data_IF_316186913040
#
_entry.id   IF_316186913040
#
_cell.length_a   1.000
_cell.length_b   1.000
_cell.length_c   1.000
_cell.angle_alpha   90.00
_cell.angle_beta   90.00
_cell.angle_gamma   90.00
#
_symmetry.space_group_name_H-M   'P 1'
#
loop_
_entity.id
_entity.type
_entity.pdbx_description
1 polymer ?
#
# COMPACT_ATOMS: atom_id res chain seq x y z
N UNK A 1 3.29 20.92 -44.16
CA UNK A 1 1.33 20.37 -43.37
C UNK A 1 2.27 18.95 -42.15
N UNK A 2 2.85 17.99 -42.83
CA UNK A 2 3.23 16.73 -42.30
C UNK A 2 4.19 17.18 -41.11
N UNK A 3 5.19 18.18 -40.75
CA UNK A 3 5.79 18.48 -40.21
C UNK A 3 5.27 18.89 -38.00
N UNK A 4 3.98 19.94 -38.74
CA UNK A 4 2.82 20.45 -37.79
C UNK A 4 2.63 18.68 -36.65
N UNK A 5 2.26 18.04 -37.82
CA UNK A 5 1.28 16.88 -37.44
C UNK A 5 2.42 16.10 -36.37
N UNK A 6 3.92 15.69 -36.97
CA UNK A 6 4.76 14.88 -35.98
C UNK A 6 5.14 15.73 -35.18
N UNK A 7 5.63 17.20 -35.02
CA UNK A 7 5.83 17.81 -33.68
C UNK A 7 4.58 17.61 -32.72
N UNK A 8 3.14 17.64 -32.77
CA UNK A 8 1.78 17.49 -32.40
C UNK A 8 2.44 15.82 -31.45
N UNK A 9 2.31 14.81 -32.53
CA UNK A 9 2.21 13.72 -32.34
C UNK A 9 3.41 13.59 -31.21
N UNK A 10 4.80 13.53 -31.10
CA UNK A 10 5.92 13.69 -30.34
C UNK A 10 5.43 14.48 -29.03
N UNK A 11 4.45 15.33 -28.97
CA UNK A 11 4.38 16.42 -27.67
C UNK A 11 3.37 15.32 -26.82
N UNK A 12 2.19 14.56 -27.87
CA UNK A 12 1.12 13.57 -26.95
C UNK A 12 1.90 12.57 -26.43
N UNK A 13 2.88 12.20 -26.99
CA UNK A 13 3.69 10.63 -26.57
C UNK A 13 4.65 11.32 -25.42
N UNK A 14 5.32 12.49 -25.12
CA UNK A 14 5.92 13.20 -24.30
C UNK A 14 5.33 13.53 -22.97
N UNK A 15 3.89 13.66 -22.65
CA UNK A 15 2.82 13.67 -22.21
C UNK A 15 2.29 12.34 -21.13
N UNK A 16 2.25 11.51 -22.28
CA UNK A 16 1.79 10.41 -22.32
C UNK A 16 2.99 9.70 -21.01
N UNK A 17 4.46 9.53 -21.42
CA UNK A 17 4.86 9.06 -21.01
C UNK A 17 5.43 9.67 -19.35
N UNK A 18 5.67 11.16 -19.55
CA UNK A 18 5.44 11.85 -18.37
C UNK A 18 4.40 11.25 -17.04
N UNK A 19 2.81 11.33 -17.67
CA UNK A 19 1.97 11.50 -17.27
C UNK A 19 2.49 9.16 -16.29
N UNK A 20 2.86 9.00 -17.34
CA UNK A 20 3.45 7.30 -16.29
C UNK A 20 4.48 7.09 -15.42
N UNK A 21 5.24 8.12 -15.97
CA UNK A 21 6.05 7.83 -15.03
C UNK A 21 5.83 8.67 -13.62
N UNK A 22 4.90 9.80 -13.71
CA UNK A 22 4.30 10.45 -12.35
C UNK A 22 3.25 9.54 -11.63
N UNK A 23 2.67 8.45 -12.01
CA UNK A 23 2.00 7.76 -11.69
C UNK A 23 2.44 6.62 -11.02
N UNK A 24 3.67 5.95 -11.86
CA UNK A 24 4.66 5.27 -11.22
C UNK A 24 5.42 5.55 -10.07
N UNK A 25 5.83 6.67 -9.78
CA UNK A 25 6.31 7.43 -8.94
C UNK A 25 5.12 7.60 -7.68
N UNK A 26 4.53 8.19 -7.97
CA UNK A 26 2.99 7.71 -6.88
C UNK A 26 3.09 6.58 -6.72
N UNK A 27 3.14 5.33 -7.42
CA UNK A 27 2.81 3.66 -6.85
C UNK A 27 3.58 3.46 -6.05
N UNK A 28 5.17 4.06 -6.37
CA UNK A 28 6.79 4.02 -5.21
C UNK A 28 6.69 4.47 -3.60
N UNK A 29 5.47 5.57 -3.65
CA UNK A 29 5.56 6.42 -2.86
C UNK A 29 4.26 5.60 -1.70
N UNK A 30 4.01 5.71 -2.57
CA UNK A 30 2.62 4.61 -1.51
C UNK A 30 3.07 2.82 -1.16
N UNK A 31 3.86 2.18 -1.91
CA UNK A 31 4.84 0.84 -1.69
C UNK A 31 5.93 2.04 -0.52
N UNK A 32 6.89 2.78 -0.74
CA UNK A 32 7.43 3.50 -0.02
C UNK A 32 6.59 3.47 1.89
N UNK A 33 5.42 3.89 1.67
CA UNK A 33 4.48 4.33 2.80
C UNK A 33 4.35 3.06 3.71
N UNK A 34 4.05 2.13 2.82
CA UNK A 34 3.43 0.39 3.50
C UNK A 34 5.03 -0.45 4.59
N UNK A 35 5.70 0.34 3.89
CA UNK A 35 7.02 -0.23 4.96
C UNK A 35 6.92 0.51 6.02
N UNK A 36 6.05 1.55 6.21
CA UNK A 36 6.12 2.30 7.64
C UNK A 36 4.70 2.07 8.49
N UNK A 37 3.69 0.35 7.94
CA UNK A 37 2.83 0.50 8.15
C UNK A 37 2.88 -0.50 9.29
N UNK A 38 2.12 -1.28 9.92
CA UNK A 38 1.95 -2.41 10.84
C UNK A 38 0.65 -3.12 10.77
N UNK A 39 0.16 -4.07 11.17
CA UNK A 39 -1.29 -4.13 10.75
C UNK A 39 -2.54 -3.53 11.94
N UNK A 40 -1.94 -2.43 12.67
CA UNK A 40 -3.01 -1.68 13.34
C UNK A 40 -3.26 -0.43 12.34
N UNK A 41 -2.33 -0.45 11.74
CA UNK A 41 -2.39 0.98 10.88
C UNK A 41 -2.39 0.79 9.47
N UNK A 42 -2.67 -0.29 8.89
CA UNK A 42 -2.87 -0.35 7.24
C UNK A 42 -3.69 0.14 6.94
N UNK A 43 -4.68 -0.23 7.40
CA UNK A 43 -6.23 0.49 7.06
C UNK A 43 -6.17 1.86 6.94
N UNK A 44 -5.18 2.72 7.23
CA UNK A 44 -4.94 4.47 7.43
C UNK A 44 -4.34 4.40 6.07
N UNK A 45 -3.32 3.61 5.78
CA UNK A 45 -2.54 3.44 4.30
C UNK A 45 -3.36 3.25 3.26
N UNK A 46 -4.42 1.79 3.65
CA UNK A 46 -5.23 1.83 2.34
C UNK A 46 -6.47 2.40 1.70
N UNK A 47 -7.33 3.54 2.87
CA UNK A 47 -8.15 4.38 3.00
C UNK A 47 -7.55 5.62 2.18
N UNK A 48 -5.66 5.56 2.31
CA UNK A 48 -5.32 7.34 1.45
C UNK A 48 -5.22 6.81 0.52
N UNK A 49 -4.66 5.87 -0.12
CA UNK A 49 -4.41 5.31 -1.27
C UNK A 49 -5.21 4.92 -2.43
N UNK A 50 -6.61 4.52 -1.63
CA UNK A 50 -8.01 3.71 -2.60
C UNK A 50 -8.43 4.56 -3.60
N UNK A 51 -8.29 6.21 -3.50
CA UNK A 51 -9.07 7.08 -4.35
C UNK A 51 -7.83 6.72 -4.98
N UNK A 52 -6.96 6.47 -5.34
CA UNK A 52 -5.59 6.96 -6.43
C UNK A 52 -5.28 5.96 -7.52
N UNK A 53 -5.50 4.78 -6.67
CA UNK A 53 -5.35 3.42 -7.45
C UNK A 53 -5.87 2.72 -7.50
N UNK A 54 -5.88 1.90 -8.10
CA UNK A 54 -6.76 0.42 -8.59
C UNK A 54 -6.57 -0.54 -7.25
N UNK A 55 -7.53 -1.27 -6.88
CA UNK A 55 -7.19 -2.08 -5.85
C UNK A 55 -6.22 -3.44 -6.27
N UNK A 56 -5.78 -3.57 -7.62
CA UNK A 56 -4.61 -4.46 -8.33
C UNK A 56 -3.20 -4.09 -7.94
N UNK A 57 -3.44 -2.85 -8.39
CA UNK A 57 -1.86 -1.92 -8.28
C UNK A 57 -1.80 -1.81 -6.85
N UNK A 58 -2.36 -1.87 -6.03
CA UNK A 58 -2.29 -1.76 -4.02
C UNK A 58 -1.50 -3.24 -3.77
N UNK A 59 -2.46 -4.11 -4.47
CA UNK A 59 -2.68 -5.47 -3.71
C UNK A 59 -0.97 -6.16 -4.05
N UNK A 60 -0.26 -5.74 -4.93
CA UNK A 60 1.19 -6.24 -5.20
C UNK A 60 1.89 -5.99 -3.85
N UNK A 61 1.99 -4.51 -3.72
CA UNK A 61 2.96 -3.99 -2.48
C UNK A 61 2.34 -4.68 -1.23
N UNK A 62 1.18 -4.97 -0.88
CA UNK A 62 0.34 -5.11 0.15
C UNK A 62 0.41 -6.61 0.33
N UNK A 63 0.99 -7.48 -0.70
CA UNK A 63 1.07 -8.89 -0.52
C UNK A 63 2.68 -9.52 -0.14
N UNK A 64 3.30 -8.15 -0.44
CA UNK A 64 4.77 -8.77 -0.13
C UNK A 64 4.77 -7.97 1.49
N UNK A 65 4.64 -6.67 1.37
CA UNK A 65 4.23 -6.50 2.98
C UNK A 65 3.53 -7.22 4.04
N UNK A 66 2.48 -7.92 3.89
CA UNK A 66 2.27 -8.86 4.76
C UNK A 66 2.84 -9.89 4.99
N UNK A 67 3.53 -10.09 4.26
CA UNK A 67 5.01 -11.61 4.62
C UNK A 67 5.56 -11.13 5.89
N UNK A 68 5.86 -9.81 6.25
CA UNK A 68 6.82 -9.50 7.60
C UNK A 68 5.84 -9.77 8.65
N UNK A 69 4.41 -9.83 8.93
CA UNK A 69 3.64 -10.20 9.95
C UNK A 69 3.21 -12.03 10.08
N UNK A 70 3.56 -12.00 10.80
CA UNK A 70 3.26 -13.75 11.27
C UNK A 70 1.54 -14.20 11.91
N UNK A 71 1.11 -12.45 12.37
CA UNK A 71 -0.42 -12.48 12.82
C UNK A 71 -1.29 -12.50 11.74
N UNK A 72 -0.88 -12.04 10.34
CA UNK A 72 -1.65 -12.05 9.22
C UNK A 72 -1.61 -13.05 8.25
N UNK A 73 -0.81 -14.38 9.25
CA UNK A 73 -0.94 -15.83 8.28
C UNK A 73 -2.28 -16.03 7.77
N UNK A 74 -3.20 -16.25 8.28
CA UNK A 74 -4.55 -16.41 7.57
C UNK A 74 -4.60 -15.70 6.56
N UNK A 75 -4.84 -14.17 6.28
CA UNK A 75 -5.06 -13.78 4.67
C UNK A 75 -4.51 -14.65 3.64
N UNK A 76 -3.79 -15.44 3.92
CA UNK A 76 -3.13 -16.46 2.23
C UNK A 76 -4.51 -17.05 1.72
N UNK A 77 -5.40 -17.70 2.55
CA UNK A 77 -6.64 -17.93 1.84
C UNK A 77 -7.77 -16.45 1.30
N UNK A 78 -7.69 -15.90 1.46
CA UNK A 78 -8.01 -14.68 1.25
C UNK A 78 -7.66 -14.26 -0.04
N UNK A 79 -5.91 -14.25 -0.06
CA UNK A 79 -5.29 -13.58 -1.46
C UNK A 79 -5.60 -15.12 -2.43
N UNK A 80 -6.05 -16.27 -2.21
CA UNK A 80 -6.37 -17.56 -3.25
C UNK A 80 -7.60 -17.33 -3.67
N UNK A 81 -8.35 -16.63 -2.77
CA UNK A 81 -9.46 -16.59 -3.45
C UNK A 81 -10.11 -15.16 -4.28
N UNK A 82 -8.82 -14.34 -4.44
CA UNK A 82 -9.19 -13.40 -5.08
C UNK A 82 -9.67 -12.12 -4.40
N UNK A 83 -9.76 -12.15 -3.36
CA UNK A 83 -10.71 -11.31 -2.51
C UNK A 83 -10.26 -9.53 -2.38
N UNK A 84 -11.16 -8.80 -2.87
CA UNK A 84 -10.43 -7.39 -2.66
C UNK A 84 -10.39 -7.18 -1.11
N UNK A 85 -9.22 -6.08 -1.79
CA UNK A 85 -8.06 -5.73 -0.61
C UNK A 85 -9.41 -4.58 0.49
N UNK A 86 -10.37 -4.49 0.11
CA UNK A 86 -11.60 -3.74 1.08
C UNK A 86 -11.55 -5.02 2.13
N UNK A 87 -12.45 -5.80 1.43
CA UNK A 87 -12.56 -7.11 2.53
C UNK A 87 -11.21 -7.54 3.18
N UNK A 88 -10.24 -7.03 2.73
CA UNK A 88 -8.78 -7.87 3.48
C UNK A 88 -8.23 -6.99 4.64
N UNK A 89 -9.17 -5.56 4.19
CA UNK A 89 -8.76 -4.79 5.41
C UNK A 89 -9.97 -5.03 6.62
N UNK A 90 -10.92 -5.38 6.65
CA UNK A 90 -12.00 -5.40 7.28
C UNK A 90 -11.60 -6.95 7.85
N UNK A 91 -10.70 -7.72 7.33
CA UNK A 91 -10.34 -9.54 8.00
C UNK A 91 -9.24 -8.57 9.10
N UNK A 92 -8.21 -7.52 8.97
CA UNK A 92 -7.43 -7.56 9.28
C UNK A 92 -7.72 -6.71 10.51
N UNK A 93 -9.01 -5.99 10.92
CA UNK A 93 -9.45 -5.37 12.03
C UNK A 93 -9.65 -6.92 13.18
N UNK A 94 -9.62 -7.84 12.54
CA UNK A 94 -10.31 -8.93 13.56
C UNK A 94 -8.84 -9.15 13.86
N UNK A 95 -8.19 -9.77 12.97
CA UNK A 95 -6.93 -10.39 13.28
C UNK A 95 -6.22 -9.71 14.44
N UNK A 96 -6.27 -8.26 13.78
CA UNK A 96 -5.31 -7.35 15.06
C UNK A 96 -6.56 -7.50 16.31
N UNK A 97 -7.99 -7.36 16.74
CA UNK A 97 -8.03 -7.50 17.66
C UNK A 97 -8.05 -8.82 18.79
N UNK A 98 -7.61 -10.13 17.80
CA UNK A 98 -7.64 -11.17 18.44
C UNK A 98 -6.29 -11.80 18.96
N UNK A 99 -5.34 -10.52 17.91
CA UNK A 99 -3.63 -10.94 18.54
C UNK A 99 -3.44 -10.34 19.55
N UNK A 100 -2.43 -11.16 20.14
CA UNK A 100 -2.07 -11.00 21.57
C UNK A 100 -1.48 -9.66 21.70
N UNK A 101 -1.63 -8.92 22.79
CA UNK A 101 -0.98 -7.63 23.16
C UNK A 101 1.08 -7.77 22.31
N UNK A 102 1.90 -8.66 23.07
CA UNK A 102 2.77 -8.97 23.15
C UNK A 102 3.58 -8.95 21.62
N UNK A 103 2.43 -9.91 21.10
CA UNK A 103 2.42 -10.55 19.70
C UNK A 103 2.60 -8.62 18.53
N UNK A 104 1.48 -8.12 18.82
CA UNK A 104 1.25 -6.60 18.39
C UNK A 104 2.33 -6.08 18.11
N UNK A 105 2.88 -5.94 19.61
CA UNK A 105 4.41 -5.14 19.94
C UNK A 105 5.51 -5.59 19.11
N UNK A 106 6.04 -6.44 19.20
CA UNK A 106 7.39 -7.43 18.73
C UNK A 106 7.37 -6.81 16.67
N UNK A 107 5.45 -6.82 16.51
CA UNK A 107 5.25 -6.60 15.18
C UNK A 107 5.44 -5.08 15.29
N UNK A 108 4.97 -4.53 15.81
CA UNK A 108 5.26 -3.19 15.87
C UNK A 108 6.76 -2.96 16.22
N UNK A 109 7.32 -3.92 16.29
CA UNK A 109 9.04 -3.54 16.40
C UNK A 109 9.82 -3.84 15.00
N UNK A 110 8.97 -4.27 14.16
CA UNK A 110 9.19 -4.86 12.44
C UNK A 110 9.09 -3.29 11.79
N UNK A 111 8.94 -2.45 12.28
CA UNK A 111 8.34 -1.44 11.47
C UNK A 111 9.43 -0.56 11.89
N UNK A 112 9.80 0.34 10.68
CA UNK A 112 11.00 1.13 10.89
C UNK A 112 10.44 2.72 11.51
N UNK A 113 9.34 3.22 11.95
CA UNK A 113 9.09 4.64 12.52
C UNK A 113 8.92 3.40 14.03
N UNK A 114 10.08 4.35 14.89
CA UNK A 114 10.52 4.35 16.18
C UNK A 114 10.12 5.52 16.99
N UNK A 115 9.52 6.57 16.40
CA UNK A 115 9.42 7.56 16.61
C UNK A 115 7.81 8.15 17.20
N UNK A 116 7.54 6.80 18.92
CA UNK A 116 6.52 7.63 19.14
C UNK A 116 6.49 8.90 20.15
N UNK A 117 6.52 9.86 19.46
CA UNK A 117 6.40 11.18 19.71
C UNK A 117 5.88 10.93 21.72
N UNK A 118 6.90 10.61 22.48
CA UNK A 118 6.11 10.93 24.02
C UNK A 118 6.39 12.21 24.62
N UNK A 119 5.55 13.00 23.42
CA UNK A 119 4.89 14.38 24.26
C UNK A 119 4.03 14.00 25.32
N UNK A 120 3.92 13.58 26.39
CA UNK A 120 3.26 13.72 27.51
C UNK A 120 4.00 14.61 28.26
N UNK A 121 3.55 16.10 28.10
CA UNK A 121 3.67 16.84 29.75
C UNK A 121 2.16 16.85 30.21
#
# INVERSE_FOLDING_TARGET
RTDRRMQRERREDRALEHRWLLRQNLLGQAVTELNFQSPETISAWYSRWADEFDARELAQGFWQWRTRFASLKPLDWLRDSDEPLYNVMYEIRFIVRETPAHVREAERWQVPNKLTDRSRG
#
